data_IF_202606565411
#
_entry.id   IF_202606565411
#
_cell.length_a   1.000
_cell.length_b   1.000
_cell.length_c   1.000
_cell.angle_alpha   90.00
_cell.angle_beta   90.00
_cell.angle_gamma   90.00
#
_symmetry.space_group_name_H-M   'P 1'
#
loop_
_entity.id
_entity.type
_entity.pdbx_description
1 polymer ?
#
# COMPACT_ATOMS: atom_id res chain seq x y z
N UNK A 1 70.47 -30.87 3.39
CA UNK A 1 69.16 -30.17 4.18
C UNK A 1 69.73 -28.53 3.50
N UNK A 2 68.52 -28.23 2.46
CA UNK A 2 68.77 -26.58 1.93
C UNK A 2 67.65 -26.04 2.36
N UNK A 3 68.05 -24.90 3.34
CA UNK A 3 67.47 -24.18 4.11
C UNK A 3 66.84 -22.92 2.96
N UNK A 4 65.47 -23.11 3.02
CA UNK A 4 64.80 -21.82 1.84
C UNK A 4 65.01 -20.50 2.87
N UNK A 5 65.86 -19.41 1.91
CA UNK A 5 65.33 -17.77 2.60
C UNK A 5 64.24 -17.44 2.08
N UNK A 6 63.38 -17.37 3.11
CA UNK A 6 62.13 -16.26 2.76
C UNK A 6 62.21 -14.91 2.63
N UNK A 7 62.36 -14.15 1.69
CA UNK A 7 63.09 -12.57 1.36
C UNK A 7 61.05 -12.09 1.50
N UNK A 8 61.11 -11.05 2.76
CA UNK A 8 59.67 -10.66 2.77
C UNK A 8 59.70 -9.59 2.26
N UNK A 9 58.84 -9.24 1.49
CA UNK A 9 58.19 -8.29 1.02
C UNK A 9 57.66 -7.05 1.77
N UNK A 10 58.22 -5.47 0.97
CA UNK A 10 57.92 -4.70 1.98
C UNK A 10 56.76 -3.89 1.79
N UNK A 11 56.37 -3.55 3.06
CA UNK A 11 54.85 -3.18 3.69
C UNK A 11 54.10 -1.77 2.62
N UNK A 12 53.05 -2.06 2.33
CA UNK A 12 52.14 -0.80 1.61
C UNK A 12 52.84 0.22 2.68
N UNK A 13 52.61 1.34 1.60
CA UNK A 13 53.22 2.83 2.58
C UNK A 13 51.71 3.79 2.42
N UNK A 14 50.52 3.46 2.22
CA UNK A 14 49.41 4.48 1.75
C UNK A 14 48.41 3.16 3.03
N UNK A 15 47.77 4.20 3.39
CA UNK A 15 46.11 3.69 4.61
C UNK A 15 45.28 3.58 3.12
N UNK A 16 44.67 2.41 3.54
CA UNK A 16 43.16 2.18 2.63
C UNK A 16 42.46 3.37 2.60
N UNK A 17 41.85 3.84 0.79
CA UNK A 17 41.59 5.32 1.04
C UNK A 17 39.82 4.46 0.97
N UNK A 18 39.44 5.28 2.26
CA UNK A 18 37.61 4.56 2.95
C UNK A 18 37.18 5.45 1.47
N UNK A 19 36.61 4.32 0.97
CA UNK A 19 35.37 5.01 0.07
C UNK A 19 33.78 5.02 0.73
N UNK A 20 33.52 6.49 0.47
CA UNK A 20 32.21 6.70 1.40
C UNK A 20 31.33 5.54 0.13
N UNK A 21 30.30 4.54 1.08
CA UNK A 21 29.73 4.20 0.62
C UNK A 21 28.30 5.27 0.59
N UNK A 22 27.89 5.23 -0.63
CA UNK A 22 26.90 5.87 -1.00
C UNK A 22 25.61 5.28 -0.25
N UNK A 23 24.95 6.30 0.08
CA UNK A 23 23.15 6.07 1.01
C UNK A 23 22.85 4.58 0.26
N UNK A 24 22.59 3.86 0.72
CA UNK A 24 21.47 3.15 0.06
C UNK A 24 20.56 3.73 0.41
N UNK A 25 19.31 3.36 -0.82
CA UNK A 25 17.85 4.05 -0.14
C UNK A 25 17.81 2.85 0.96
N UNK A 26 16.11 3.36 1.87
CA UNK A 26 15.39 2.55 2.75
C UNK A 26 14.87 1.68 2.67
N UNK A 27 15.76 0.42 3.07
CA UNK A 27 15.00 -0.80 2.67
C UNK A 27 14.25 -1.26 3.80
N UNK A 28 12.74 -0.82 3.33
CA UNK A 28 12.13 -1.20 4.64
C UNK A 28 11.81 -2.72 4.70
N UNK A 29 12.39 -3.38 6.28
CA UNK A 29 12.30 -4.44 6.57
C UNK A 29 11.03 -5.33 6.36
N UNK A 30 10.83 -6.63 5.35
CA UNK A 30 10.42 -6.75 4.93
C UNK A 30 8.84 -7.48 6.03
N UNK A 31 9.30 -7.67 7.37
CA UNK A 31 8.14 -7.60 8.37
C UNK A 31 6.96 -5.84 8.18
N UNK A 32 8.04 -5.07 7.88
CA UNK A 32 7.51 -3.77 8.44
C UNK A 32 6.43 -2.98 7.03
N UNK A 33 7.05 -3.77 5.52
CA UNK A 33 6.31 -3.68 4.12
C UNK A 33 4.81 -4.19 4.65
N UNK A 34 5.04 -5.53 5.20
CA UNK A 34 3.64 -6.06 4.77
C UNK A 34 2.53 -5.66 6.29
N UNK A 35 3.27 -5.31 7.51
CA UNK A 35 2.39 -4.69 8.46
C UNK A 35 1.54 -3.09 7.56
N UNK A 36 2.78 -2.60 7.43
CA UNK A 36 2.12 -1.56 5.81
C UNK A 36 0.91 -1.42 4.92
N UNK A 37 1.16 -2.62 4.42
CA UNK A 37 0.25 -3.23 3.17
C UNK A 37 -1.65 -3.38 4.41
N UNK A 38 -1.08 -4.47 5.34
CA UNK A 38 -2.34 -4.12 5.87
C UNK A 38 -3.13 -3.44 6.28
N UNK A 39 -2.27 -2.46 7.32
CA UNK A 39 -2.88 -1.02 7.79
C UNK A 39 -3.61 -0.15 6.69
N UNK A 40 -2.95 0.05 5.51
CA UNK A 40 -3.49 0.39 4.18
C UNK A 40 -4.77 -0.44 4.01
N UNK A 41 -4.84 -1.28 3.56
CA UNK A 41 -6.06 -1.90 3.87
C UNK A 41 -7.59 -1.90 4.71
N UNK A 42 -6.59 -2.06 5.77
CA UNK A 42 -7.84 -1.94 6.81
C UNK A 42 -8.20 0.01 6.83
N UNK A 43 -7.54 1.11 6.53
CA UNK A 43 -8.05 2.01 6.70
C UNK A 43 -8.89 2.73 5.69
N UNK A 44 -8.69 2.27 4.07
CA UNK A 44 -9.68 1.95 3.07
C UNK A 44 -10.78 1.27 3.11
N UNK A 45 -10.75 0.16 4.15
CA UNK A 45 -11.97 -0.03 4.42
C UNK A 45 -13.01 0.51 5.68
N UNK A 46 -12.25 1.00 6.55
CA UNK A 46 -12.59 2.24 7.69
C UNK A 46 -13.38 3.20 6.68
N UNK A 47 -12.77 3.79 5.39
CA UNK A 47 -13.01 4.98 4.62
C UNK A 47 -14.36 4.49 4.14
N UNK A 48 -14.51 3.41 3.33
CA UNK A 48 -15.64 2.90 2.68
C UNK A 48 -17.14 2.69 3.47
N UNK A 49 -16.79 2.31 4.42
CA UNK A 49 -17.61 1.50 5.82
C UNK A 49 -18.27 3.20 6.34
N UNK A 50 -17.57 3.99 6.66
CA UNK A 50 -18.12 5.81 7.13
C UNK A 50 -18.85 6.13 6.36
N UNK A 51 -18.47 6.56 4.62
CA UNK A 51 -18.70 6.68 3.41
C UNK A 51 -20.29 5.87 3.54
N UNK A 52 -20.63 4.41 3.20
CA UNK A 52 -21.17 3.78 3.40
C UNK A 52 -22.42 4.26 4.12
N UNK A 53 -22.51 4.45 5.43
CA UNK A 53 -22.90 4.73 7.05
C UNK A 53 -23.79 6.33 6.62
N UNK A 54 -22.83 7.14 6.11
CA UNK A 54 -23.09 8.49 5.20
C UNK A 54 -24.68 8.72 4.56
N UNK A 55 -24.27 7.60 3.53
CA UNK A 55 -25.00 7.25 2.47
C UNK A 55 -26.77 6.57 2.53
N UNK A 56 -27.42 7.36 3.48
CA UNK A 56 -28.46 7.41 4.36
C UNK A 56 -29.98 8.33 3.07
N UNK A 57 -30.72 7.49 3.33
CA UNK A 57 -31.84 8.13 2.69
C UNK A 57 -32.56 9.42 3.59
N UNK A 58 -32.11 10.50 2.68
CA UNK A 58 -32.71 12.25 3.27
C UNK A 58 -31.01 12.34 3.90
N UNK A 59 -30.05 12.18 3.62
CA UNK A 59 -28.67 13.09 3.83
C UNK A 59 -28.44 14.35 2.63
N UNK A 60 -28.08 15.38 2.75
CA UNK A 60 -28.82 16.59 1.86
C UNK A 60 -27.40 16.34 1.03
N UNK A 61 -26.36 16.18 0.88
CA UNK A 61 -25.70 15.75 -0.29
C UNK A 61 -25.46 14.52 -1.19
N UNK A 62 -26.75 14.01 -0.96
CA UNK A 62 -27.56 12.95 -1.82
C UNK A 62 -28.90 13.33 -2.87
N UNK A 63 -29.47 14.74 -2.34
CA UNK A 63 -30.44 14.93 -2.83
C UNK A 63 -30.37 15.20 -4.94
N UNK A 64 -30.89 14.63 -5.12
CA UNK A 64 -30.71 14.67 -6.74
C UNK A 64 -30.29 13.25 -7.20
N UNK A 65 -29.52 12.04 -6.50
CA UNK A 65 -28.66 11.12 -6.88
C UNK A 65 -29.96 10.01 -6.81
N UNK A 66 -30.51 9.14 -7.77
CA UNK A 66 -31.74 8.24 -8.15
C UNK A 66 -31.41 7.15 -6.82
N UNK A 67 -32.64 6.08 -6.14
CA UNK A 67 -32.14 5.55 -5.13
C UNK A 67 -31.61 4.53 -5.58
N UNK A 68 -31.56 4.23 -7.23
CA UNK A 68 -30.89 2.87 -7.91
C UNK A 68 -29.11 2.70 -7.86
N UNK A 69 -29.05 4.47 -8.25
CA UNK A 69 -27.57 4.84 -8.28
C UNK A 69 -26.77 4.75 -6.84
N UNK A 70 -27.88 5.01 -5.95
CA UNK A 70 -27.38 4.89 -4.41
C UNK A 70 -27.25 3.24 -3.74
N UNK A 71 -28.01 2.36 -4.67
CA UNK A 71 -28.00 1.25 -3.62
C UNK A 71 -26.61 0.46 -4.77
N UNK A 72 -26.60 0.78 -6.16
CA UNK A 72 -25.01 0.67 -6.79
C UNK A 72 -23.93 0.76 -6.01
N UNK A 73 -23.74 1.98 -6.03
CA UNK A 73 -22.55 2.56 -5.04
C UNK A 73 -22.21 1.94 -3.89
N UNK A 74 -23.33 1.86 -2.99
CA UNK A 74 -23.13 1.23 -1.33
C UNK A 74 -22.80 -0.20 -1.87
N UNK A 75 -23.45 -1.07 -2.74
CA UNK A 75 -22.82 -2.46 -3.65
C UNK A 75 -21.56 -2.73 -3.65
N UNK A 76 -21.04 -1.35 -4.71
CA UNK A 76 -19.60 -0.99 -4.82
C UNK A 76 -18.43 -1.26 -3.85
N UNK A 77 -18.81 -0.53 -2.57
CA UNK A 77 -18.22 -0.10 -1.08
C UNK A 77 -18.21 -1.49 -0.84
N UNK A 78 -18.90 -2.24 -0.57
CA UNK A 78 -19.44 -3.68 0.15
C UNK A 78 -18.00 -4.45 -0.71
N UNK A 79 -18.36 -4.60 -2.01
CA UNK A 79 -17.30 -5.73 -2.79
C UNK A 79 -16.33 -4.94 -2.38
N UNK A 80 -15.50 -4.39 -2.22
CA UNK A 80 -13.94 -3.42 -2.00
C UNK A 80 -14.04 -3.99 -0.50
N UNK A 81 -14.29 -3.75 0.25
CA UNK A 81 -14.62 -4.48 1.75
C UNK A 81 -14.01 -5.62 1.35
N UNK A 82 -14.78 -6.38 0.83
CA UNK A 82 -14.45 -7.96 1.05
C UNK A 82 -13.38 -8.18 -0.14
N UNK A 83 -13.51 -7.42 -1.02
CA UNK A 83 -12.11 -7.56 -2.06
C UNK A 83 -10.93 -7.60 -0.82
N UNK A 84 -10.81 -6.34 0.17
CA UNK A 84 -9.46 -6.32 1.07
C UNK A 84 -9.55 -7.05 1.91
N UNK A 85 -10.24 -7.55 2.73
CA UNK A 85 -10.64 -8.47 3.57
C UNK A 85 -10.01 -9.86 3.16
N UNK A 86 -10.76 -10.39 2.11
CA UNK A 86 -10.08 -11.88 1.12
C UNK A 86 -8.20 -11.01 1.40
N UNK A 87 -8.27 -10.08 1.25
CA UNK A 87 -6.62 -10.04 0.37
C UNK A 87 -6.15 -10.19 1.73
N UNK A 88 -6.58 -9.88 3.33
CA UNK A 88 -5.91 -9.54 4.63
C UNK A 88 -5.98 -11.25 4.86
N UNK A 89 -6.90 -11.74 4.65
CA UNK A 89 -7.16 -13.15 5.10
C UNK A 89 -5.93 -14.34 4.42
N UNK A 90 -5.77 -13.88 2.89
CA UNK A 90 -4.55 -14.52 2.17
C UNK A 90 -3.10 -14.50 2.97
N UNK A 91 -2.98 -13.11 3.23
CA UNK A 91 -2.11 -12.79 3.62
C UNK A 91 -1.80 -13.28 5.08
N UNK A 92 -2.29 -12.94 6.19
CA UNK A 92 -2.77 -14.04 7.16
C UNK A 92 -2.48 -15.39 7.23
N UNK A 93 -2.77 -15.95 5.85
CA UNK A 93 -2.16 -17.62 5.65
C UNK A 93 -1.12 -17.75 5.41
N UNK A 94 -0.26 -16.83 4.99
CA UNK A 94 1.09 -16.99 4.71
C UNK A 94 0.99 -16.53 3.28
N UNK A 95 0.58 -16.24 2.39
CA UNK A 95 0.54 -15.85 1.05
C UNK A 95 1.01 -14.02 0.97
N UNK A 96 2.26 -13.47 0.71
CA UNK A 96 2.41 -12.58 1.35
C UNK A 96 2.13 -11.07 -0.17
N UNK A 97 2.57 -12.51 -0.96
CA UNK A 97 1.90 -11.73 -2.38
C UNK A 97 0.49 -11.84 -2.80
N UNK A 98 -0.55 -12.21 -2.18
CA UNK A 98 -1.81 -12.03 -2.20
C UNK A 98 -2.41 -10.34 -2.52
N UNK A 99 -2.79 -9.93 -3.28
CA UNK A 99 -3.39 -8.77 -4.22
C UNK A 99 -4.94 -8.64 -4.01
N UNK A 100 -5.30 -7.42 -3.40
CA UNK A 100 -6.69 -7.43 -3.36
C UNK A 100 -7.14 -7.23 -4.87
N UNK A 101 -8.63 -7.97 -5.24
CA UNK A 101 -8.87 -8.00 -6.87
C UNK A 101 -9.41 -7.00 -7.12
N UNK A 102 -9.95 -5.88 -6.06
CA UNK A 102 -10.68 -4.58 -6.77
C UNK A 102 -9.20 -3.37 -6.23
N UNK A 103 -8.65 -2.68 -7.56
CA UNK A 103 -7.71 -2.26 -6.80
C UNK A 103 -7.85 -0.57 -7.56
N UNK A 104 -8.85 -0.21 -7.91
CA UNK A 104 -9.65 0.83 -8.60
C UNK A 104 -10.48 1.65 -7.44
N UNK A 105 -9.88 3.03 -7.24
CA UNK A 105 -11.08 3.71 -6.70
C UNK A 105 -12.26 3.31 -6.72
N UNK A 106 -13.08 3.83 -6.20
CA UNK A 106 -14.89 3.30 -6.36
C UNK A 106 -15.10 4.71 -7.18
N UNK A 107 -16.35 4.83 -8.39
CA UNK A 107 -16.89 6.19 -8.26
C UNK A 107 -17.20 6.96 -7.86
N UNK A 108 -17.16 8.11 -7.67
CA UNK A 108 -17.48 9.48 -6.61
C UNK A 108 -19.18 10.11 -7.62
N UNK A 109 -20.13 10.00 -6.89
CA UNK A 109 -21.21 10.02 -7.44
C UNK A 109 -21.15 11.57 -7.77
N UNK A 110 -21.80 12.38 -8.62
CA UNK A 110 -21.43 13.67 -9.58
C UNK A 110 -21.93 14.41 -7.93
N UNK A 111 -22.71 14.59 -7.01
CA UNK A 111 -23.16 15.36 -6.07
C UNK A 111 -22.08 15.66 -4.93
N UNK A 112 -20.77 14.51 -4.82
CA UNK A 112 -19.88 14.28 -3.62
C UNK A 112 -18.94 14.42 -4.37
N UNK A 113 -18.42 15.13 -5.65
CA UNK A 113 -17.25 15.10 -6.51
C UNK A 113 -16.31 16.75 -5.76
N UNK A 114 -16.36 16.87 -4.62
CA UNK A 114 -16.12 17.59 -3.97
C UNK A 114 -14.20 17.14 -3.54
N UNK A 115 -13.20 17.91 -4.80
CA UNK A 115 -11.96 16.86 -4.91
C UNK A 115 -11.22 17.00 -4.30
N UNK A 116 -11.82 18.79 -3.35
CA UNK A 116 -10.25 19.06 -1.96
C UNK A 116 -10.41 18.20 -1.04
N UNK A 117 -11.31 17.42 -0.47
CA UNK A 117 -11.70 16.29 0.72
C UNK A 117 -11.48 14.97 0.63
N UNK A 118 -11.46 14.78 -0.53
CA UNK A 118 -11.56 13.19 -1.24
C UNK A 118 -10.05 12.56 -0.72
N UNK A 119 -9.71 11.82 0.64
CA UNK A 119 -8.33 11.50 0.48
C UNK A 119 -8.56 10.03 0.04
N UNK A 120 -9.36 9.24 -0.36
CA UNK A 120 -9.88 7.72 -0.72
C UNK A 120 -9.15 7.66 -2.24
N UNK A 121 -9.36 8.34 -3.53
CA UNK A 121 -8.45 8.09 -4.23
C UNK A 121 -6.81 7.46 -4.33
N UNK A 122 -6.86 8.84 -3.88
CA UNK A 122 -5.17 9.28 -3.32
C UNK A 122 -4.79 7.87 -2.53
N UNK A 123 -5.52 7.16 -1.83
CA UNK A 123 -5.20 5.96 -1.03
C UNK A 123 -5.08 4.79 -2.13
N UNK A 124 -6.14 4.63 -2.86
CA UNK A 124 -6.01 3.62 -3.91
C UNK A 124 -4.87 3.77 -5.12
N UNK A 125 -4.44 4.71 -4.98
CA UNK A 125 -2.99 5.17 -5.96
C UNK A 125 -1.86 4.41 -5.74
N UNK A 126 -2.06 4.96 -3.82
CA UNK A 126 -0.47 4.05 -3.06
C UNK A 126 -0.82 2.60 -3.07
N UNK A 127 -2.32 2.17 -2.74
CA UNK A 127 -2.82 0.90 -3.39
C UNK A 127 -1.61 0.09 -4.16
N UNK A 128 -2.50 0.82 -5.59
CA UNK A 128 -1.89 0.34 -6.76
C UNK A 128 -0.29 0.29 -6.68
N UNK A 129 0.72 0.78 -6.36
CA UNK A 129 1.90 1.12 -6.25
C UNK A 129 2.46 0.10 -5.19
N UNK A 130 1.88 -0.19 -3.89
CA UNK A 130 2.33 -1.19 -2.84
C UNK A 130 2.27 -2.26 -3.09
N UNK A 131 1.25 -2.62 -4.35
CA UNK A 131 1.04 -4.29 -4.41
C UNK A 131 1.99 -4.70 -5.83
N UNK A 132 1.88 -3.19 -6.59
CA UNK A 132 3.25 -3.90 -7.88
C UNK A 132 4.13 -3.92 -7.45
N UNK A 133 4.85 -3.37 -6.66
CA UNK A 133 5.85 -3.21 -6.53
C UNK A 133 6.62 -4.73 -5.95
N UNK A 134 6.30 -5.69 -5.84
CA UNK A 134 6.00 -7.03 -4.58
C UNK A 134 5.85 -8.20 -5.28
#
# INVERSE_FOLDING_TARGET
>A
MPGTVRLRAPAPKYPPRFSPRSPTPPHMDPPTALQYKLQLLLHINTLLIVRSAMMRPGHPQLDGLPPDQLEDLLRQYIRRVHSNLQCISAINQGNPRARPQIMDPPPLPPPLQHPQQDILPKLYVLLAKLFDVS
#
